data_IF_399226372111
#
_entry.id   IF_399226372111
#
_cell.length_a   1.000
_cell.length_b   1.000
_cell.length_c   1.000
_cell.angle_alpha   90.00
_cell.angle_beta   90.00
_cell.angle_gamma   90.00
#
_symmetry.space_group_name_H-M   'P 1'
#
loop_
_entity.id
_entity.type
_entity.pdbx_description
1 polymer ?
#
# COMPACT_ATOMS: atom_id res chain seq x y z
N UNK A 1 -1.15 -45.30 33.24
CA UNK A 1 -0.32 -45.53 34.57
C UNK A 1 0.69 -44.69 34.50
N UNK A 2 1.46 -43.83 34.98
CA UNK A 2 3.15 -43.14 35.02
C UNK A 2 3.65 -44.50 35.70
N UNK A 3 5.22 -44.21 36.00
CA UNK A 3 5.97 -42.94 35.41
C UNK A 3 7.27 -43.20 35.01
N UNK A 4 8.30 -42.48 34.97
CA UNK A 4 9.27 -41.97 35.73
C UNK A 4 9.76 -40.63 34.77
N UNK A 5 10.12 -39.50 35.61
CA UNK A 5 11.12 -38.35 35.57
C UNK A 5 12.56 -38.62 35.62
N UNK A 6 13.65 -37.90 34.96
CA UNK A 6 14.85 -37.56 35.37
C UNK A 6 14.55 -36.09 35.12
N UNK A 7 15.75 -35.68 35.94
CA UNK A 7 16.35 -34.05 36.15
C UNK A 7 17.01 -33.40 35.03
N UNK A 8 17.88 -31.92 35.10
CA UNK A 8 18.71 -31.52 34.05
C UNK A 8 19.77 -31.62 34.22
N UNK A 9 20.98 -31.20 33.57
CA UNK A 9 22.28 -31.17 33.60
C UNK A 9 23.03 -29.69 34.08
N UNK A 10 23.80 -29.62 34.39
CA UNK A 10 24.22 -28.22 34.83
C UNK A 10 25.78 -28.14 34.21
N UNK A 11 26.14 -26.87 34.26
CA UNK A 11 27.57 -26.84 34.10
C UNK A 11 27.79 -26.92 32.21
N UNK A 12 28.79 -25.89 31.88
CA UNK A 12 29.80 -25.16 32.85
C UNK A 12 29.93 -23.66 32.04
N UNK A 13 30.43 -22.57 33.67
CA UNK A 13 31.07 -21.57 32.88
C UNK A 13 32.76 -21.36 32.33
N UNK A 14 32.70 -20.63 31.04
CA UNK A 14 33.91 -19.79 30.62
C UNK A 14 34.31 -18.47 31.21
N UNK A 15 34.87 -18.21 31.61
CA UNK A 15 35.06 -17.17 32.13
C UNK A 15 36.75 -16.73 31.22
N UNK A 16 36.69 -15.38 30.73
CA UNK A 16 37.90 -14.76 30.37
C UNK A 16 37.82 -13.59 30.64
N UNK A 17 37.95 -12.91 31.48
CA UNK A 17 38.39 -11.00 32.01
C UNK A 17 39.85 -11.17 30.91
N UNK A 18 39.88 -9.76 30.30
CA UNK A 18 40.56 -8.91 30.04
C UNK A 18 40.31 -7.72 30.04
N UNK A 19 41.60 -6.68 31.19
CA UNK A 19 41.51 -5.47 31.81
C UNK A 19 40.98 -4.41 31.11
N UNK A 20 40.87 -3.46 31.77
CA UNK A 20 41.14 -2.15 31.03
C UNK A 20 42.60 -1.66 31.52
N UNK A 21 42.81 -0.43 30.50
CA UNK A 21 43.68 0.91 30.85
C UNK A 21 43.28 1.72 30.42
N UNK A 22 43.48 2.76 31.33
CA UNK A 22 43.30 4.40 30.56
C UNK A 22 44.31 5.54 30.02
N UNK A 23 44.00 6.22 29.95
CA UNK A 23 44.72 7.63 29.31
C UNK A 23 44.32 8.40 28.31
N UNK A 24 43.55 9.51 28.39
CA UNK A 24 43.97 10.65 28.92
C UNK A 24 44.88 11.52 27.78
N UNK A 25 45.54 12.98 27.03
CA UNK A 25 44.18 13.94 27.34
C UNK A 25 45.44 14.88 25.96
N UNK A 26 44.19 15.92 25.79
CA UNK A 26 44.92 17.45 25.28
C UNK A 26 45.75 17.21 23.92
N UNK A 27 45.93 18.04 23.07
CA UNK A 27 45.99 19.35 23.06
C UNK A 27 45.90 20.16 21.12
N UNK A 28 45.16 21.17 20.93
CA UNK A 28 45.18 22.15 19.95
C UNK A 28 45.83 23.37 20.41
N UNK A 29 47.02 23.89 19.53
CA UNK A 29 46.99 25.05 18.77
C UNK A 29 47.03 25.43 17.73
N UNK A 30 47.27 26.06 16.87
CA UNK A 30 46.09 27.45 16.36
C UNK A 30 46.48 28.48 15.68
N UNK A 31 45.54 29.14 14.45
CA UNK A 31 45.22 30.75 14.63
C UNK A 31 47.01 31.48 13.81
N UNK A 32 46.39 31.76 12.61
CA UNK A 32 46.28 33.10 12.26
C UNK A 32 46.08 33.41 10.94
N UNK A 33 45.46 34.98 10.61
CA UNK A 33 45.15 35.41 9.44
C UNK A 33 46.77 36.74 9.13
N UNK A 34 46.58 37.39 8.17
CA UNK A 34 45.99 38.48 8.23
C UNK A 34 45.54 39.11 6.36
N UNK A 35 45.15 39.94 6.51
CA UNK A 35 44.37 41.07 4.88
C UNK A 35 45.72 42.11 5.34
N UNK A 36 45.73 42.97 3.81
CA UNK A 36 45.21 44.07 3.62
C UNK A 36 44.88 44.06 2.07
N UNK A 37 43.28 44.60 1.80
CA UNK A 37 43.22 45.90 0.61
C UNK A 37 43.94 46.36 -0.01
N UNK A 38 43.36 46.34 -1.29
CA UNK A 38 43.59 47.71 -2.22
C UNK A 38 42.60 47.53 -3.33
N UNK A 39 41.83 48.37 -3.74
CA UNK A 39 41.25 48.88 -5.15
C UNK A 39 41.97 49.46 -5.57
N UNK A 40 41.38 50.07 -7.24
CA UNK A 40 40.36 49.89 -8.06
C UNK A 40 40.25 48.84 -9.56
N UNK A 41 39.34 48.73 -10.01
CA UNK A 41 38.87 49.38 -11.29
C UNK A 41 37.51 49.05 -11.63
N UNK A 42 36.65 49.72 -11.95
CA UNK A 42 35.39 49.43 -13.04
C UNK A 42 35.20 48.64 -14.30
N UNK A 43 35.11 47.45 -14.68
CA UNK A 43 34.54 47.13 -15.72
C UNK A 43 33.18 46.12 -15.67
N UNK A 44 32.37 46.52 -16.40
CA UNK A 44 30.63 45.63 -16.49
C UNK A 44 30.64 44.94 -16.97
N UNK A 45 29.84 43.65 -16.38
CA UNK A 45 30.09 42.33 -17.11
C UNK A 45 28.87 41.87 -16.28
N UNK A 46 27.85 41.49 -16.55
CA UNK A 46 26.00 41.30 -16.36
C UNK A 46 26.90 39.45 -16.29
N UNK A 47 26.67 39.38 -15.10
CA UNK A 47 27.06 37.91 -15.00
C UNK A 47 25.34 37.53 -14.80
N UNK A 48 24.63 36.77 -15.71
CA UNK A 48 23.62 35.91 -15.85
C UNK A 48 23.16 35.06 -14.37
N UNK A 49 22.23 35.42 -13.69
CA UNK A 49 21.73 33.89 -12.78
C UNK A 49 21.25 32.96 -13.22
N UNK A 50 21.62 31.82 -12.83
CA UNK A 50 21.26 30.67 -13.56
C UNK A 50 19.31 30.41 -12.72
N UNK A 51 18.73 30.47 -13.95
CA UNK A 51 17.40 30.13 -13.84
C UNK A 51 16.64 28.98 -12.91
N UNK A 52 15.60 29.03 -11.93
CA UNK A 52 15.64 27.93 -10.74
C UNK A 52 15.33 26.73 -12.34
N UNK A 53 15.90 25.60 -11.66
CA UNK A 53 15.87 24.13 -12.80
C UNK A 53 14.03 23.80 -12.19
N UNK A 54 13.11 23.41 -13.36
CA UNK A 54 11.93 22.98 -13.31
C UNK A 54 11.72 21.99 -12.42
N UNK A 55 10.61 22.16 -11.48
CA UNK A 55 10.72 20.66 -10.83
C UNK A 55 10.52 19.38 -11.51
N UNK A 56 10.81 18.12 -10.86
CA UNK A 56 10.14 17.05 -11.61
C UNK A 56 8.94 16.92 -12.30
N UNK A 57 9.41 16.77 -13.44
CA UNK A 57 8.06 15.97 -14.43
C UNK A 57 7.52 14.76 -13.69
N UNK A 58 6.32 15.10 -13.51
CA UNK A 58 5.60 14.28 -13.02
C UNK A 58 5.70 12.96 -13.90
N UNK A 59 5.48 11.58 -13.58
CA UNK A 59 5.81 10.06 -14.11
C UNK A 59 5.10 10.22 -15.32
N UNK A 60 5.18 9.98 -16.93
CA UNK A 60 4.56 9.82 -17.79
C UNK A 60 3.43 9.07 -17.28
N UNK A 61 2.20 9.09 -17.64
CA UNK A 61 1.06 8.81 -17.74
C UNK A 61 1.56 6.94 -17.99
N UNK A 62 0.88 5.97 -17.40
CA UNK A 62 1.62 4.70 -17.85
C UNK A 62 0.91 4.58 -19.43
N UNK A 63 1.57 3.83 -20.32
CA UNK A 63 1.51 3.63 -21.58
C UNK A 63 -0.06 2.83 -22.06
N UNK A 64 -0.51 3.84 -22.73
CA UNK A 64 -2.03 2.92 -23.12
C UNK A 64 -2.22 2.08 -23.52
N UNK A 65 -2.99 0.96 -22.74
CA UNK A 65 -2.83 -0.59 -22.86
C UNK A 65 -3.96 -0.59 -24.41
N UNK A 66 -3.63 -1.16 -25.44
CA UNK A 66 -4.42 -1.54 -26.76
C UNK A 66 -6.02 -1.58 -26.34
N UNK A 67 -6.85 -0.94 -27.30
CA UNK A 67 -7.82 -1.14 -27.50
C UNK A 67 -8.76 -2.47 -27.43
N UNK A 68 -9.19 -3.20 -26.17
CA UNK A 68 -9.71 -4.27 -26.12
C UNK A 68 -11.14 -4.46 -26.60
N UNK A 69 -11.13 -4.84 -27.95
CA UNK A 69 -12.70 -5.07 -28.49
C UNK A 69 -13.68 -6.23 -27.93
N UNK A 70 -14.19 -6.00 -27.30
CA UNK A 70 -15.18 -7.15 -26.80
C UNK A 70 -16.03 -8.25 -27.49
N UNK A 71 -16.18 -8.77 -28.11
CA UNK A 71 -17.27 -9.44 -28.17
C UNK A 71 -18.45 -9.59 -27.90
N UNK A 72 -19.59 -9.13 -28.06
CA UNK A 72 -20.65 -9.04 -27.85
C UNK A 72 -21.37 -10.42 -27.63
N UNK A 73 -21.10 -11.09 -28.59
CA UNK A 73 -21.63 -13.09 -28.74
C UNK A 73 -21.04 -13.75 -28.30
N UNK A 74 -19.59 -13.89 -28.07
CA UNK A 74 -18.54 -14.62 -27.30
C UNK A 74 -19.16 -15.44 -26.14
N UNK A 75 -19.18 -16.64 -26.11
CA UNK A 75 -19.71 -17.98 -25.26
C UNK A 75 -18.73 -17.18 -23.82
N UNK A 76 -19.36 -17.11 -22.83
CA UNK A 76 -18.40 -17.31 -21.81
C UNK A 76 -17.61 -18.32 -21.16
N UNK A 77 -16.56 -17.91 -21.43
CA UNK A 77 -15.34 -19.35 -21.27
C UNK A 77 -14.74 -18.39 -20.00
N UNK A 78 -13.88 -20.10 -19.05
CA UNK A 78 -12.82 -19.78 -18.27
C UNK A 78 -11.74 -20.69 -18.35
N UNK A 79 -10.63 -20.12 -18.56
CA UNK A 79 -9.25 -20.72 -18.81
C UNK A 79 -8.53 -21.54 -17.71
N UNK A 80 -9.35 -21.09 -16.45
CA UNK A 80 -8.61 -21.62 -15.41
C UNK A 80 -9.95 -22.73 -14.34
N UNK A 81 -9.69 -23.94 -14.95
CA UNK A 81 -11.04 -24.83 -14.38
C UNK A 81 -11.63 -24.18 -12.80
N UNK A 82 -10.47 -24.23 -12.22
CA UNK A 82 -11.00 -23.32 -10.79
C UNK A 82 -11.93 -22.08 -10.67
N UNK A 83 -11.54 -21.50 -11.57
CA UNK A 83 -11.79 -19.82 -11.30
C UNK A 83 -13.67 -20.22 -12.05
N UNK A 84 -13.96 -21.07 -12.98
CA UNK A 84 -15.23 -21.41 -13.23
C UNK A 84 -16.29 -22.22 -12.16
N UNK A 85 -15.00 -23.38 -11.49
CA UNK A 85 -15.66 -24.27 -10.56
C UNK A 85 -16.21 -23.16 -9.30
N UNK A 86 -15.41 -21.87 -8.89
CA UNK A 86 -15.76 -20.51 -7.51
C UNK A 86 -17.13 -19.64 -8.52
N UNK A 87 -17.20 -19.48 -9.38
CA UNK A 87 -18.30 -19.01 -10.51
C UNK A 87 -19.52 -19.87 -10.20
N UNK A 88 -19.48 -21.45 -10.67
CA UNK A 88 -20.45 -22.30 -10.39
C UNK A 88 -20.97 -22.23 -9.22
N UNK A 89 -20.11 -22.28 -8.37
CA UNK A 89 -20.67 -22.06 -6.45
C UNK A 89 -21.35 -20.97 -6.54
N UNK A 90 -21.10 -20.01 -6.68
CA UNK A 90 -21.21 -18.59 -6.44
C UNK A 90 -22.35 -18.04 -7.05
N UNK A 91 -22.75 -18.87 -8.46
CA UNK A 91 -24.03 -18.27 -9.52
C UNK A 91 -25.19 -19.34 -9.15
N UNK A 92 -25.14 -20.39 -8.05
CA UNK A 92 -25.86 -21.76 -7.86
C UNK A 92 -26.40 -22.50 -9.14
N UNK A 93 -25.02 -22.73 -9.86
CA UNK A 93 -25.17 -23.36 -11.77
C UNK A 93 -24.18 -24.50 -11.63
N UNK A 94 -23.86 -25.99 -10.79
CA UNK A 94 -23.19 -26.89 -11.16
C UNK A 94 -23.02 -27.05 -12.70
N UNK A 95 -23.72 -26.93 -13.67
CA UNK A 95 -23.76 -27.46 -14.40
C UNK A 95 -24.58 -26.46 -15.12
N UNK A 96 -24.17 -26.48 -17.37
CA UNK A 96 -24.47 -25.91 -18.13
C UNK A 96 -23.91 -25.05 -18.80
N UNK A 97 -24.34 -24.34 -19.07
CA UNK A 97 -23.33 -23.07 -20.00
C UNK A 97 -23.46 -22.18 -19.48
N UNK A 98 -22.46 -21.46 -18.74
CA UNK A 98 -22.33 -19.95 -17.61
C UNK A 98 -22.77 -18.86 -18.21
N UNK A 99 -23.95 -18.06 -17.99
CA UNK A 99 -24.85 -16.91 -18.79
C UNK A 99 -24.10 -15.57 -17.88
N UNK A 100 -23.98 -14.59 -18.93
CA UNK A 100 -24.07 -13.32 -18.04
C UNK A 100 -25.20 -12.78 -16.96
N UNK A 101 -26.15 -13.45 -17.01
CA UNK A 101 -27.59 -13.75 -15.72
C UNK A 101 -26.70 -14.44 -14.57
N UNK A 102 -26.37 -15.62 -14.98
CA UNK A 102 -25.60 -16.12 -14.06
C UNK A 102 -24.44 -15.16 -13.06
N UNK A 103 -23.62 -14.56 -14.03
CA UNK A 103 -22.34 -13.73 -13.06
C UNK A 103 -22.98 -12.45 -12.55
N UNK A 104 -24.41 -12.07 -13.13
CA UNK A 104 -25.06 -11.19 -12.28
C UNK A 104 -25.71 -12.02 -11.00
N UNK A 105 -25.62 -12.95 -10.35
CA UNK A 105 -25.87 -13.35 -9.35
C UNK A 105 -24.68 -13.50 -7.95
N UNK A 106 -23.58 -13.69 -8.69
CA UNK A 106 -22.08 -13.65 -7.54
C UNK A 106 -21.56 -12.54 -6.83
N UNK A 107 -21.92 -12.82 -5.63
CA UNK A 107 -21.37 -12.02 -4.73
C UNK A 107 -20.86 -11.20 -4.03
N UNK A 108 -19.48 -12.51 -4.15
CA UNK A 108 -18.35 -12.69 -3.79
C UNK A 108 -17.67 -13.31 -4.44
N UNK A 109 -16.55 -13.09 -5.07
CA UNK A 109 -15.59 -13.76 -5.62
C UNK A 109 -14.33 -13.80 -5.08
N UNK A 110 -14.10 -15.04 -4.86
CA UNK A 110 -12.45 -15.01 -4.12
C UNK A 110 -11.60 -16.20 -5.43
N UNK A 111 -10.83 -15.74 -5.56
CA UNK A 111 -10.00 -16.28 -6.66
C UNK A 111 -8.15 -16.29 -6.53
N UNK A 112 -8.40 -16.41 -4.98
CA UNK A 112 -7.17 -16.50 -4.03
C UNK A 112 -6.23 -17.89 -4.56
N UNK A 113 -6.72 -19.18 -4.76
CA UNK A 113 -6.40 -20.41 -5.42
C UNK A 113 -6.04 -20.23 -6.86
N UNK A 114 -6.39 -19.56 -7.51
CA UNK A 114 -6.57 -19.59 -9.11
C UNK A 114 -5.23 -19.25 -9.86
N UNK A 115 -4.88 -19.30 -10.81
CA UNK A 115 -3.66 -18.95 -11.46
C UNK A 115 -4.07 -17.75 -12.49
N UNK A 116 -4.17 -16.71 -11.70
CA UNK A 116 -4.58 -15.22 -12.62
C UNK A 116 -3.27 -14.48 -12.63
N UNK A 117 -2.72 -14.16 -13.88
CA UNK A 117 -1.81 -13.51 -14.12
C UNK A 117 -2.27 -11.98 -14.85
N UNK A 118 -3.51 -11.75 -15.38
CA UNK A 118 -4.09 -10.55 -15.62
C UNK A 118 -5.43 -10.68 -15.85
N UNK A 119 -6.26 -9.19 -15.36
CA UNK A 119 -8.01 -9.54 -15.31
C UNK A 119 -8.55 -9.21 -16.28
N UNK A 120 -9.67 -10.02 -17.35
CA UNK A 120 -10.02 -9.77 -18.30
C UNK A 120 -11.07 -8.79 -18.20
N UNK A 121 -10.19 -8.07 -19.52
CA UNK A 121 -11.17 -6.56 -19.16
C UNK A 121 -12.93 -6.85 -20.03
N UNK A 122 -12.88 -8.43 -20.62
CA UNK A 122 -14.32 -8.22 -21.12
C UNK A 122 -14.92 -9.33 -20.34
N UNK A 123 -14.95 -9.99 -19.26
CA UNK A 123 -15.38 -10.50 -18.38
C UNK A 123 -15.51 -10.02 -16.95
N UNK A 124 -14.89 -8.93 -16.64
CA UNK A 124 -14.42 -9.15 -15.27
C UNK A 124 -15.88 -7.55 -15.27
N UNK A 125 -15.94 -6.86 -16.28
CA UNK A 125 -17.41 -6.03 -16.01
C UNK A 125 -18.57 -7.20 -16.49
N UNK A 126 -18.91 -8.01 -16.02
CA UNK A 126 -20.31 -8.94 -16.24
C UNK A 126 -20.38 -9.23 -14.78
N UNK A 127 -19.81 -9.24 -14.20
CA UNK A 127 -19.47 -9.45 -12.37
C UNK A 127 -20.56 -8.20 -11.87
N UNK A 128 -21.48 -7.78 -12.16
CA UNK A 128 -22.80 -6.60 -11.71
C UNK A 128 -22.77 -6.35 -10.81
N UNK A 129 -22.89 -7.19 -9.75
CA UNK A 129 -23.54 -8.12 -8.68
C UNK A 129 -22.36 -7.67 -7.50
N UNK A 130 -21.31 -7.95 -7.84
CA UNK A 130 -19.82 -8.62 -6.84
C UNK A 130 -19.84 -7.10 -5.90
N UNK A 131 -19.75 -8.02 -4.40
CA UNK A 131 -19.41 -6.90 -3.40
C UNK A 131 -18.22 -7.19 -2.66
N UNK A 132 -17.89 -8.40 -2.44
CA UNK A 132 -16.63 -9.15 -2.89
C UNK A 132 -15.71 -9.12 -3.73
N UNK A 133 -14.41 -8.49 -4.10
CA UNK A 133 -13.56 -9.67 -4.64
C UNK A 133 -12.33 -9.55 -4.40
N UNK A 134 -11.56 -10.90 -4.03
CA UNK A 134 -9.64 -10.72 -3.78
C UNK A 134 -9.34 -11.50 -4.81
N UNK A 135 -8.74 -11.05 -5.63
CA UNK A 135 -7.16 -11.62 -6.49
C UNK A 135 -6.91 -12.56 -5.59
N UNK A 136 -5.93 -13.31 -6.50
CA UNK A 136 -4.98 -13.84 -6.31
C UNK A 136 -3.19 -12.96 -6.10
N UNK A 137 -2.26 -13.27 -5.29
CA UNK A 137 -0.89 -12.85 -5.07
C UNK A 137 -0.56 -13.31 -6.61
N UNK A 138 0.44 -12.21 -7.28
CA UNK A 138 0.76 -12.74 -8.60
C UNK A 138 1.39 -11.32 -9.57
N UNK A 139 1.07 -11.23 -10.93
CA UNK A 139 1.45 -10.31 -11.81
C UNK A 139 0.39 -9.62 -12.63
N UNK A 140 -0.55 -9.51 -11.46
CA UNK A 140 -1.46 -8.36 -11.58
C UNK A 140 -0.70 -7.09 -11.90
N UNK A 141 -0.82 -6.46 -12.92
CA UNK A 141 -0.42 -4.56 -12.73
C UNK A 141 -1.71 -4.00 -13.13
N UNK A 142 -3.04 -4.09 -13.52
CA UNK A 142 -3.81 -3.24 -13.98
C UNK A 142 -4.86 -3.51 -13.32
N UNK A 143 -5.91 -2.43 -13.19
CA UNK A 143 -7.22 -2.50 -12.71
C UNK A 143 -8.14 -1.79 -13.26
N UNK A 144 -7.71 -1.41 -14.74
CA UNK A 144 -8.57 -1.02 -15.32
C UNK A 144 -10.36 -1.85 -15.45
N UNK A 145 -9.97 -2.62 -15.80
CA UNK A 145 -11.20 -3.74 -15.93
C UNK A 145 -12.04 -3.10 -14.99
N UNK A 146 -11.79 -3.26 -13.42
CA UNK A 146 -12.71 -2.95 -11.86
C UNK A 146 -13.56 -2.03 -12.21
N UNK A 147 -13.18 -0.65 -12.65
CA UNK A 147 -13.63 0.69 -12.85
C UNK A 147 -15.07 0.19 -12.92
N UNK A 148 -16.19 -0.53 -13.80
CA UNK A 148 -17.48 -0.25 -13.58
C UNK A 148 -18.07 -1.41 -12.58
N UNK A 149 -17.17 -1.50 -11.51
CA UNK A 149 -17.82 -2.47 -10.74
C UNK A 149 -17.96 -2.03 -9.31
N UNK A 150 -18.98 -0.82 -9.43
CA UNK A 150 -19.19 0.15 -8.62
C UNK A 150 -19.83 -0.50 -7.21
N UNK A 151 -20.27 -1.58 -7.40
CA UNK A 151 -21.38 -2.27 -6.17
C UNK A 151 -20.18 -3.30 -5.10
N UNK A 152 -18.60 -3.36 -5.60
CA UNK A 152 -17.65 -3.71 -4.64
C UNK A 152 -17.46 -2.24 -3.57
N UNK A 153 -17.46 -3.90 -2.40
CA UNK A 153 -17.59 -3.36 -0.61
C UNK A 153 -16.74 -3.64 -0.40
N UNK A 154 -16.23 -4.46 -0.52
CA UNK A 154 -14.77 -5.80 0.01
C UNK A 154 -13.60 -5.65 -1.01
N UNK A 155 -12.44 -5.39 -1.10
CA UNK A 155 -11.15 -5.74 -2.21
C UNK A 155 -10.05 -5.91 -1.76
N UNK A 156 -9.40 -7.07 -2.19
CA UNK A 156 -8.14 -7.43 -1.55
C UNK A 156 -7.51 -7.61 -3.25
N UNK A 157 -6.24 -7.26 -3.47
CA UNK A 157 -5.98 -6.94 -4.65
C UNK A 157 -3.83 -6.80 -3.57
N UNK A 158 -3.41 -7.41 -2.16
CA UNK A 158 -2.74 -7.70 -1.97
C UNK A 158 -1.34 -8.68 -2.37
N UNK A 159 0.10 -8.48 -2.70
CA UNK A 159 0.68 -9.16 -3.45
C UNK A 159 0.56 -9.66 -4.42
N UNK A 160 0.69 -8.22 -5.12
CA UNK A 160 0.59 -8.15 -6.75
C UNK A 160 1.34 -7.02 -7.06
N UNK A 161 1.66 -6.96 -8.82
CA UNK A 161 2.59 -6.15 -9.02
C UNK A 161 1.69 -4.39 -9.25
N UNK A 162 0.52 -4.08 -8.91
CA UNK A 162 -0.46 -3.32 -8.89
C UNK A 162 0.55 -1.75 -8.57
N UNK A 163 0.38 -1.06 -9.46
CA UNK A 163 0.79 0.69 -9.17
C UNK A 163 0.20 1.79 -8.84
N UNK A 164 -0.97 1.60 -9.71
CA UNK A 164 -1.73 2.55 -10.20
C UNK A 164 -2.96 2.50 -9.44
N UNK A 165 -3.78 2.93 -9.02
CA UNK A 165 -5.25 2.55 -7.93
C UNK A 165 -6.22 4.04 -9.12
N UNK A 166 -6.00 4.96 -9.98
CA UNK A 166 -6.50 5.63 -10.64
C UNK A 166 -8.09 4.68 -11.07
N UNK A 167 -7.77 3.51 -11.66
CA UNK A 167 -9.35 2.77 -11.80
C UNK A 167 -10.47 2.33 -10.33
N UNK A 168 -9.98 2.48 -9.68
CA UNK A 168 -10.66 2.44 -8.08
C UNK A 168 -11.11 3.68 -7.56
N UNK A 169 -11.00 4.77 -8.06
CA UNK A 169 -11.41 6.07 -7.67
C UNK A 169 -13.15 6.58 -7.98
N UNK A 170 -13.52 5.73 -8.23
CA UNK A 170 -15.25 5.47 -9.11
C UNK A 170 -15.70 4.56 -8.00
N UNK A 171 -14.68 3.42 -7.21
CA UNK A 171 -15.97 2.63 -6.23
C UNK A 171 -16.08 3.40 -5.00
N UNK A 172 -16.98 4.29 -4.64
CA UNK A 172 -17.53 5.15 -3.74
C UNK A 172 -18.01 4.00 -2.42
N UNK A 173 -18.49 2.73 -2.77
CA UNK A 173 -19.21 1.71 -1.77
C UNK A 173 -18.17 1.26 -1.03
N UNK A 174 -16.34 1.33 -1.64
CA UNK A 174 -15.63 0.50 -0.97
C UNK A 174 -15.73 0.61 0.60
N UNK A 175 -15.93 -0.33 1.74
CA UNK A 175 -15.22 -0.68 3.03
C UNK A 175 -14.48 -0.89 3.27
N UNK A 176 -13.89 -1.99 2.41
CA UNK A 176 -12.28 -2.56 2.76
C UNK A 176 -11.88 -2.47 1.46
N UNK A 177 -10.43 -1.78 1.79
CA UNK A 177 -9.27 -2.07 0.96
C UNK A 177 -8.15 -3.15 1.58
N UNK A 178 -7.36 -3.59 0.50
CA UNK A 178 -6.09 -4.52 1.19
C UNK A 178 -5.35 -4.52 -0.16
N UNK A 179 -4.60 -3.81 -0.35
CA UNK A 179 -2.97 -3.29 -1.62
C UNK A 179 -2.42 -3.21 -0.75
N UNK A 180 -1.81 -4.00 0.39
CA UNK A 180 -0.61 -4.36 1.08
C UNK A 180 0.46 -5.44 -0.25
N UNK A 181 1.93 -5.41 -0.10
CA UNK A 181 2.59 -6.05 -0.91
C UNK A 181 2.71 -5.18 -2.25
N UNK A 182 2.16 -4.18 -2.23
CA UNK A 182 2.04 -3.73 -4.08
C UNK A 182 3.56 -2.65 -3.86
N UNK A 183 3.70 -2.34 -5.13
CA UNK A 183 4.64 -1.24 -5.30
C UNK A 183 3.83 -0.01 -5.62
N UNK A 184 2.74 -0.03 -5.01
CA UNK A 184 2.06 1.68 -5.13
C UNK A 184 2.67 2.66 -4.02
N UNK A 185 2.32 3.84 -4.50
CA UNK A 185 3.24 5.22 -3.96
C UNK A 185 2.31 6.03 -3.30
N UNK A 186 1.46 6.52 -4.80
CA UNK A 186 -0.05 7.31 -4.26
C UNK A 186 -1.42 6.63 -3.81
N UNK A 187 -1.84 7.42 -2.72
CA UNK A 187 -3.03 7.19 -2.38
C UNK A 187 -3.94 8.31 -3.08
N UNK A 188 -3.48 9.27 -4.02
CA UNK A 188 -4.75 10.13 -4.17
C UNK A 188 -6.19 9.51 -4.59
N UNK A 189 -5.88 8.43 -5.39
CA UNK A 189 -7.11 7.77 -5.76
C UNK A 189 -8.13 7.54 -4.85
N UNK A 190 -7.60 7.37 -3.40
CA UNK A 190 -8.40 6.87 -2.64
C UNK A 190 -8.94 7.93 -1.60
N UNK A 191 -8.43 9.48 -2.00
CA UNK A 191 -9.39 10.32 -2.10
C UNK A 191 -11.00 10.54 -1.76
N UNK A 192 -11.84 10.12 -2.60
CA UNK A 192 -13.20 9.84 -3.20
C UNK A 192 -13.90 9.11 -2.20
N UNK A 193 -12.79 8.15 -1.64
CA UNK A 193 -13.80 6.66 -1.01
C UNK A 193 -14.31 6.74 0.45
N UNK A 194 -15.00 7.46 0.57
CA UNK A 194 -15.58 8.11 1.93
C UNK A 194 -16.27 7.08 2.72
N UNK A 195 -16.55 6.19 2.20
CA UNK A 195 -17.13 5.03 2.93
C UNK A 195 -16.10 4.48 3.55
N UNK A 196 -14.75 4.27 3.15
CA UNK A 196 -13.55 3.38 3.73
C UNK A 196 -13.64 3.08 5.44
N UNK A 197 -13.57 1.98 5.89
CA UNK A 197 -13.66 1.69 7.24
C UNK A 197 -12.27 1.13 7.77
N UNK A 198 -11.72 0.50 6.70
CA UNK A 198 -10.50 -0.27 7.05
C UNK A 198 -9.45 -0.36 5.52
N UNK A 199 -8.64 -0.02 5.85
CA UNK A 199 -6.94 0.09 4.69
C UNK A 199 -6.01 -0.62 4.98
N UNK A 200 -5.50 -1.51 4.66
CA UNK A 200 -4.17 -2.35 4.69
C UNK A 200 -3.49 -2.13 3.36
N UNK A 201 -2.03 -0.62 4.21
CA UNK A 201 -0.66 -0.80 3.13
C UNK A 201 0.02 -1.19 3.47
N UNK A 202 0.42 -2.30 4.23
CA UNK A 202 1.49 -2.90 4.91
C UNK A 202 2.41 -3.17 3.87
N UNK A 203 3.64 -2.73 3.60
CA UNK A 203 4.65 -3.31 2.94
C UNK A 203 4.75 -2.67 1.24
N UNK A 204 4.11 -1.36 1.10
CA UNK A 204 4.06 -0.51 -0.12
C UNK A 204 4.94 0.42 0.27
N UNK A 205 5.04 1.20 -1.38
CA UNK A 205 6.19 2.39 -0.87
C UNK A 205 5.94 3.66 -0.87
N UNK A 206 4.62 3.64 -0.18
CA UNK A 206 3.68 5.11 0.26
C UNK A 206 4.92 5.78 1.30
N UNK A 207 4.73 7.11 0.83
CA UNK A 207 5.22 8.19 1.79
C UNK A 207 4.55 8.85 2.80
N UNK A 208 3.11 9.35 2.16
CA UNK A 208 2.21 10.54 1.98
C UNK A 208 0.46 9.99 2.14
N UNK A 209 0.15 10.06 3.49
CA UNK A 209 -0.98 9.80 3.95
C UNK A 209 -1.75 11.10 3.71
N UNK A 210 -1.35 12.33 3.05
CA UNK A 210 -2.53 13.37 2.61
C UNK A 210 -4.06 12.91 2.10
N UNK A 211 -3.63 11.88 1.37
CA UNK A 211 -5.48 11.24 0.64
C UNK A 211 -6.11 11.08 2.40
N UNK A 212 -5.44 10.45 2.95
CA UNK A 212 -6.54 9.34 3.77
C UNK A 212 -7.34 10.90 4.48
N UNK A 213 -7.14 12.00 4.63
CA UNK A 213 -7.09 13.06 5.59
C UNK A 213 -9.18 13.49 6.02
N UNK A 214 -9.36 13.27 4.84
CA UNK A 214 -11.22 13.03 4.70
C UNK A 214 -11.83 11.78 5.21
N UNK A 215 -11.13 10.47 4.84
CA UNK A 215 -12.04 8.88 5.45
C UNK A 215 -12.19 9.38 6.49
N UNK A 216 -13.20 9.72 7.07
CA UNK A 216 -13.42 10.16 8.09
C UNK A 216 -14.16 8.55 8.98
N UNK A 217 -14.82 7.56 8.07
CA UNK A 217 -15.40 6.34 8.48
C UNK A 217 -13.75 5.62 8.32
N UNK A 218 -12.55 5.97 8.50
CA UNK A 218 -11.27 4.74 8.46
C UNK A 218 -11.85 4.29 9.59
N UNK A 219 -11.68 2.99 10.30
CA UNK A 219 -11.71 3.00 11.81
C UNK A 219 -10.30 2.12 11.82
N UNK A 220 -9.70 1.60 10.79
CA UNK A 220 -8.44 0.96 10.91
C UNK A 220 -7.54 1.17 9.82
N UNK A 221 -6.13 1.59 10.15
CA UNK A 221 -5.06 1.79 9.22
C UNK A 221 -3.68 0.95 9.49
N UNK A 222 -3.66 -0.49 8.52
CA UNK A 222 -2.51 -1.00 9.04
C UNK A 222 -1.40 -0.59 7.63
N UNK A 223 -0.08 0.38 7.91
CA UNK A 223 0.90 0.72 7.38
C UNK A 223 2.55 0.29 8.04
N UNK A 224 2.10 -1.09 8.44
CA UNK A 224 3.88 -1.81 9.21
C UNK A 224 4.72 -2.15 7.86
N UNK A 225 6.15 -1.77 8.05
CA UNK A 225 6.89 -1.54 7.26
C UNK A 225 6.71 -0.76 5.97
N UNK A 226 6.17 0.33 6.13
CA UNK A 226 5.71 1.93 5.21
C UNK A 226 7.09 2.69 5.59
N UNK A 227 7.33 3.45 4.52
CA UNK A 227 8.31 4.50 4.64
C UNK A 227 7.97 6.03 4.94
N UNK A 228 6.39 5.94 5.63
CA UNK A 228 5.59 7.13 6.14
C UNK A 228 6.73 7.70 7.77
N UNK A 229 6.68 8.79 7.46
CA UNK A 229 6.79 8.84 9.06
C UNK A 229 5.87 10.24 9.82
N UNK A 230 5.57 10.84 9.10
CA UNK A 230 4.07 11.93 8.95
C UNK A 230 2.93 11.36 9.23
N UNK A 231 2.58 11.48 10.55
CA UNK A 231 0.93 11.10 10.74
C UNK A 231 0.07 12.31 11.24
N UNK A 232 0.28 13.52 10.87
CA UNK A 232 -0.24 14.74 10.78
C UNK A 232 -1.96 14.97 9.67
N UNK A 233 -1.92 14.16 8.81
CA UNK A 233 -2.74 14.05 8.02
C UNK A 233 -4.23 13.51 8.90
N UNK A 234 -3.82 12.27 9.89
CA UNK A 234 -4.39 11.41 11.19
C UNK A 234 -5.85 12.19 11.84
N UNK A 235 -4.55 13.26 12.17
CA UNK A 235 -5.38 14.19 13.62
C UNK A 235 -6.87 14.12 13.32
N UNK A 236 -7.25 14.04 12.19
CA UNK A 236 -9.19 14.61 12.07
C UNK A 236 -9.75 13.56 11.65
N UNK A 237 -9.00 12.41 11.74
CA UNK A 237 -9.68 11.28 11.77
C UNK A 237 -10.53 10.27 12.95
N UNK A 238 -11.31 11.03 13.54
CA UNK A 238 -11.93 10.64 15.00
C UNK A 238 -12.80 9.66 15.35
N UNK A 239 -12.82 8.84 13.81
CA UNK A 239 -13.26 7.18 13.88
C UNK A 239 -12.15 6.37 13.86
N UNK A 240 -11.18 6.79 14.03
CA UNK A 240 -9.86 5.77 13.50
C UNK A 240 -9.58 4.87 15.33
N UNK A 241 -9.47 3.83 15.52
CA UNK A 241 -9.76 2.87 16.68
C UNK A 241 -8.44 1.73 16.59
N UNK A 242 -8.01 1.80 15.63
CA UNK A 242 -6.44 0.81 15.39
C UNK A 242 -5.28 1.58 14.55
N UNK A 243 -4.43 1.67 14.58
CA UNK A 243 -3.23 2.44 13.48
C UNK A 243 -2.03 1.04 13.73
N UNK A 244 -2.04 0.52 13.38
CA UNK A 244 -0.44 -0.16 12.95
C UNK A 244 1.00 0.01 12.34
N UNK A 245 1.82 0.55 12.89
CA UNK A 245 3.11 1.19 12.28
C UNK A 245 4.17 0.53 12.49
N UNK A 246 3.90 -1.33 13.05
CA UNK A 246 5.78 -1.56 13.65
C UNK A 246 6.82 -1.83 11.68
N UNK A 247 7.66 -1.29 12.57
CA UNK A 247 8.88 -0.97 11.33
C UNK A 247 8.06 -0.22 10.33
N UNK A 248 7.43 0.91 10.66
CA UNK A 248 7.50 2.24 9.60
C UNK A 248 8.40 3.31 10.50
N UNK A 249 8.76 4.20 9.46
CA UNK A 249 9.21 5.30 10.14
C UNK A 249 9.08 6.59 10.89
N UNK A 250 7.59 6.54 11.34
CA UNK A 250 7.53 6.90 12.26
C UNK A 250 7.87 7.19 13.57
N UNK A 251 8.46 8.33 14.00
CA UNK A 251 9.38 8.95 15.15
C UNK A 251 8.83 9.92 16.32
N UNK A 252 7.23 10.32 15.90
CA UNK A 252 6.41 11.12 16.51
C UNK A 252 4.91 10.84 16.72
N UNK A 253 4.58 10.44 17.89
CA UNK A 253 3.19 10.08 17.16
C UNK A 253 1.82 11.23 18.18
N UNK A 254 2.85 12.56 18.91
CA UNK A 254 2.07 13.23 19.38
C UNK A 254 0.83 14.15 18.91
N UNK A 255 1.21 13.90 17.70
CA UNK A 255 0.06 14.52 16.43
C UNK A 255 -1.63 13.23 16.39
N UNK A 256 -1.31 12.37 17.06
CA UNK A 256 -2.49 11.50 17.26
C UNK A 256 -3.07 11.49 18.19
N UNK A 257 -2.31 11.82 19.59
CA UNK A 257 -2.85 11.95 20.90
C UNK A 257 -4.86 12.49 20.77
N UNK A 258 -5.06 13.71 20.00
CA UNK A 258 -6.10 14.12 19.79
C UNK A 258 -6.80 13.09 19.30
N UNK A 259 -6.92 11.71 19.33
CA UNK A 259 -7.85 10.79 18.21
C UNK A 259 -8.16 10.09 19.64
N UNK A 260 -9.40 10.10 19.94
CA UNK A 260 -10.23 9.34 20.97
C UNK A 260 -10.30 7.80 20.91
N UNK A 261 -9.55 7.27 21.81
CA UNK A 261 -9.67 5.82 22.11
C UNK A 261 -9.13 5.21 20.94
N UNK A 262 -8.01 5.58 20.23
CA UNK A 262 -6.80 5.21 19.31
C UNK A 262 -5.98 4.41 19.95
N UNK A 263 -6.12 3.04 19.45
CA UNK A 263 -5.17 2.10 19.55
C UNK A 263 -3.96 2.30 18.75
N UNK A 264 -2.53 2.57 18.80
CA UNK A 264 -1.07 2.43 18.45
C UNK A 264 -0.62 1.22 18.63
N UNK A 265 -0.32 0.39 17.29
CA UNK A 265 -0.16 -0.71 17.73
C UNK A 265 1.80 -1.02 16.86
N UNK A 266 2.34 -1.07 17.67
CA UNK A 266 4.37 -0.29 17.13
C UNK A 266 5.19 -2.05 17.26
N UNK A 267 4.74 -2.74 17.49
CA UNK A 267 5.40 -4.38 18.01
C UNK A 267 4.89 -5.14 16.58
#
# INVERSE_FOLDING_TARGET
MLPRTIAPLAGLALSIAVTSLLGCDEKKPDAAAPSPSAAPTTSNLAVLMPAPTPSAAAPAPPPKKKDVVCSKDATITFTDPKFEAIVRVQAQKPEGTITKADLGKVKTLSLTEVKLDEIDPCLFPLFTSVKGLYLPPGKIEDLSPLKTLTTIESLRIAATQIKDLAPLSGLVKLDRLDIGRTPVKDLAPLATLVNLTELQIDETEVTDLTPLSKLKKLEMLQMKRTRIADLSPLKELKGLKNLHIAGSAVSGQAVILGIPGLKVHDE
#
